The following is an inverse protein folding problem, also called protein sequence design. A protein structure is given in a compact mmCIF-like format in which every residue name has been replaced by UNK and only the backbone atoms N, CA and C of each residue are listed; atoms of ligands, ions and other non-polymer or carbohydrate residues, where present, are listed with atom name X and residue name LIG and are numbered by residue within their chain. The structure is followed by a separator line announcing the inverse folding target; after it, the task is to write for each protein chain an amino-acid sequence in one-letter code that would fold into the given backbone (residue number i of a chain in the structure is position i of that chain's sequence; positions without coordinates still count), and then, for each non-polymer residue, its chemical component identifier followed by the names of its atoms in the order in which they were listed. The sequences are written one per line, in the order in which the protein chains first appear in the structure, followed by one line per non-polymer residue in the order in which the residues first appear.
data_IF_264437815239
#
_entry.id   IF_264437815239
#
_cell.length_a   1.000
_cell.length_b   1.000
_cell.length_c   1.000
_cell.angle_alpha   90.00
_cell.angle_beta   90.00
_cell.angle_gamma   90.00
#
_symmetry.space_group_name_H-M   'P 1'
#
loop_
_entity.id
_entity.type
_entity.pdbx_description
1 polymer ?
#
# COMPACT_ATOMS: atom_id res chain seq x y z
N UNK A 1 18.28 -40.70 -66.19
CA UNK A 1 19.33 -41.04 -66.86
C UNK A 1 20.39 -40.62 -65.28
N UNK A 2 20.60 -41.32 -64.11
CA UNK A 2 21.57 -41.60 -63.04
C UNK A 2 23.33 -41.23 -63.69
N UNK A 3 24.30 -41.17 -62.99
CA UNK A 3 24.11 -41.32 -61.49
C UNK A 3 24.84 -40.66 -60.80
N UNK A 4 25.53 -41.12 -59.92
CA UNK A 4 27.14 -41.09 -58.28
C UNK A 4 27.19 -40.12 -57.85
N UNK A 5 27.48 -40.04 -56.62
CA UNK A 5 28.08 -41.05 -55.74
C UNK A 5 29.51 -40.24 -55.48
N UNK A 6 29.94 -40.00 -54.12
CA UNK A 6 31.06 -39.94 -53.33
C UNK A 6 30.60 -39.81 -51.95
N UNK A 7 30.65 -39.89 -50.42
CA UNK A 7 31.33 -40.71 -49.50
C UNK A 7 32.80 -39.70 -49.02
N UNK A 8 32.91 -39.81 -47.96
CA UNK A 8 33.63 -39.76 -47.26
C UNK A 8 34.94 -38.51 -46.63
N UNK A 9 34.62 -38.14 -45.47
CA UNK A 9 35.78 -38.37 -44.39
C UNK A 9 35.56 -37.51 -43.55
N UNK A 10 35.65 -38.72 -41.90
CA UNK A 10 35.41 -38.27 -40.69
C UNK A 10 36.67 -37.94 -41.18
N UNK A 11 36.83 -36.96 -39.84
CA UNK A 11 38.02 -35.84 -38.70
C UNK A 11 37.26 -35.74 -37.76
N UNK A 12 37.57 -36.38 -36.67
CA UNK A 12 37.89 -35.87 -35.33
C UNK A 12 38.74 -34.79 -35.33
N UNK A 13 38.08 -33.19 -34.49
CA UNK A 13 38.72 -32.49 -33.83
C UNK A 13 38.20 -32.08 -32.72
N UNK A 14 38.58 -32.24 -31.50
CA UNK A 14 38.56 -31.69 -30.16
C UNK A 14 38.39 -29.88 -30.13
N UNK A 15 37.71 -29.27 -29.66
CA UNK A 15 37.38 -27.99 -29.80
C UNK A 15 36.38 -27.52 -28.45
N UNK A 16 37.09 -26.81 -27.80
CA UNK A 16 36.77 -26.38 -25.91
C UNK A 16 35.45 -25.90 -25.83
N UNK A 17 34.80 -25.98 -24.93
CA UNK A 17 33.29 -25.44 -24.74
C UNK A 17 34.25 -23.64 -24.41
N UNK A 18 34.65 -22.72 -24.82
CA UNK A 18 34.40 -21.13 -24.66
C UNK A 18 34.28 -20.37 -25.71
N UNK A 19 32.90 -20.19 -25.68
CA UNK A 19 32.52 -18.99 -26.30
C UNK A 19 30.75 -19.17 -26.87
N UNK A 20 30.08 -18.81 -25.83
CA UNK A 20 28.41 -18.93 -26.50
C UNK A 20 28.47 -16.95 -24.85
N UNK A 21 28.92 -16.28 -25.61
CA UNK A 21 28.40 -14.60 -25.64
C UNK A 21 27.32 -15.19 -26.51
N UNK A 22 26.09 -15.28 -26.45
CA UNK A 22 25.16 -14.85 -26.74
C UNK A 22 24.79 -13.09 -27.01
N UNK A 23 24.33 -12.55 -27.94
CA UNK A 23 24.28 -11.06 -28.19
C UNK A 23 23.48 -10.47 -27.42
N UNK A 24 24.43 -9.52 -26.73
CA UNK A 24 24.36 -8.42 -25.69
C UNK A 24 22.86 -7.84 -26.18
N UNK A 25 21.93 -7.80 -25.06
CA UNK A 25 20.70 -7.34 -24.75
C UNK A 25 20.92 -5.81 -24.83
N UNK A 26 20.81 -5.45 -25.94
CA UNK A 26 20.64 -3.65 -26.16
C UNK A 26 19.72 -3.32 -25.52
N UNK A 27 19.85 -2.98 -24.12
CA UNK A 27 19.23 -2.03 -23.35
C UNK A 27 18.81 -1.12 -24.14
N UNK A 28 17.82 -1.39 -24.56
CA UNK A 28 16.85 -0.15 -24.97
C UNK A 28 16.11 0.75 -24.21
N UNK A 29 17.42 1.93 -24.04
CA UNK A 29 16.90 2.93 -23.69
C UNK A 29 15.56 3.69 -24.16
N UNK A 30 14.52 3.26 -23.36
CA UNK A 30 13.20 4.07 -24.04
C UNK A 30 13.22 5.19 -23.51
N UNK A 31 14.10 6.33 -24.15
CA UNK A 31 13.26 7.79 -23.74
C UNK A 31 11.83 7.68 -23.45
N UNK A 32 11.19 7.17 -22.41
CA UNK A 32 9.78 7.63 -22.18
C UNK A 32 9.48 8.89 -22.07
N UNK A 33 8.87 9.33 -22.89
CA UNK A 33 8.74 10.58 -23.02
C UNK A 33 7.33 11.04 -22.08
N UNK A 34 7.41 11.59 -21.12
CA UNK A 34 7.30 11.74 -19.59
C UNK A 34 5.83 12.43 -19.96
N UNK A 35 4.81 11.74 -20.66
CA UNK A 35 3.65 12.12 -20.48
C UNK A 35 3.21 12.87 -19.29
N UNK A 36 3.13 14.15 -19.55
CA UNK A 36 2.19 15.04 -18.65
C UNK A 36 1.15 14.31 -17.25
N UNK A 37 1.47 14.58 -16.90
CA UNK A 37 0.67 14.10 -15.50
C UNK A 37 -0.47 14.35 -15.56
N UNK A 38 -1.71 13.53 -15.77
CA UNK A 38 -3.41 14.01 -15.62
C UNK A 38 -4.10 13.21 -14.58
N UNK A 39 -4.34 14.46 -13.50
CA UNK A 39 -4.96 14.07 -12.36
C UNK A 39 -6.19 13.43 -13.15
N UNK A 40 -7.11 12.52 -11.96
CA UNK A 40 -8.20 11.77 -12.34
C UNK A 40 -8.97 12.84 -12.44
N UNK A 41 -9.35 13.22 -11.41
CA UNK A 41 -10.36 14.35 -10.82
C UNK A 41 -9.70 15.67 -11.49
N UNK A 42 -10.18 16.82 -12.44
CA UNK A 42 -9.55 17.80 -12.87
C UNK A 42 -9.42 19.23 -11.18
N UNK A 43 -8.54 19.90 -11.78
CA UNK A 43 -8.20 20.47 -9.93
C UNK A 43 -9.10 21.79 -10.15
N UNK A 44 -10.10 22.31 -11.26
CA UNK A 44 -11.36 22.69 -10.77
C UNK A 44 -12.60 22.02 -10.74
N UNK A 45 -12.57 21.04 -10.32
CA UNK A 45 -14.00 19.93 -10.52
C UNK A 45 -14.20 20.59 -9.36
N UNK A 46 -15.53 20.89 -8.77
CA UNK A 46 -16.14 21.14 -7.63
C UNK A 46 -16.65 20.31 -7.06
N UNK A 47 -15.76 19.16 -6.50
CA UNK A 47 -16.30 17.90 -5.88
C UNK A 47 -16.09 18.00 -4.29
N UNK A 48 -17.15 17.19 -3.62
CA UNK A 48 -17.09 17.65 -1.93
C UNK A 48 -16.01 16.47 -1.66
N UNK A 49 -15.31 16.98 -0.69
CA UNK A 49 -13.64 16.13 -0.09
C UNK A 49 -13.59 15.98 1.09
N UNK A 50 -13.53 17.17 1.67
CA UNK A 50 -13.41 17.68 3.23
C UNK A 50 -14.81 17.75 3.78
N UNK A 51 -15.60 16.39 4.09
CA UNK A 51 -16.99 16.79 4.41
C UNK A 51 -17.30 16.27 6.09
N UNK A 52 -17.18 16.90 6.94
CA UNK A 52 -17.72 16.16 8.34
C UNK A 52 -17.91 14.54 8.83
N UNK A 53 -18.79 14.17 7.80
CA UNK A 53 -19.07 12.57 7.95
C UNK A 53 -17.66 11.69 7.47
N UNK A 54 -16.99 12.46 6.22
CA UNK A 54 -15.51 11.43 6.19
C UNK A 54 -14.54 11.71 6.97
N UNK A 55 -14.39 13.30 7.70
CA UNK A 55 -13.37 13.14 8.76
C UNK A 55 -13.67 12.40 10.19
N UNK A 56 -14.92 12.32 10.45
CA UNK A 56 -15.42 11.61 11.42
C UNK A 56 -15.47 9.68 11.26
N UNK A 57 -15.51 9.28 10.26
CA UNK A 57 -15.41 8.23 9.49
C UNK A 57 -13.69 8.13 9.51
N UNK A 58 -13.39 8.89 8.85
CA UNK A 58 -11.67 8.13 8.82
C UNK A 58 -11.29 8.48 10.54
N UNK A 59 -11.51 9.53 11.19
CA UNK A 59 -10.86 9.33 12.44
C UNK A 59 -11.55 7.77 13.50
N UNK A 60 -12.86 7.59 13.25
CA UNK A 60 -12.88 6.21 13.66
C UNK A 60 -12.19 5.44 13.49
N UNK A 61 -12.23 4.93 11.78
CA UNK A 61 -11.04 4.13 11.16
C UNK A 61 -9.34 4.19 11.40
N UNK A 62 -9.10 5.31 12.01
CA UNK A 62 -7.93 5.60 12.63
C UNK A 62 -7.60 5.35 13.70
N UNK A 63 -8.50 5.41 14.68
CA UNK A 63 -8.76 4.78 16.20
C UNK A 63 -8.90 3.13 15.96
N UNK A 64 -9.47 2.84 15.34
CA UNK A 64 -9.92 1.03 15.18
C UNK A 64 -9.01 -0.09 14.59
N UNK A 65 -8.27 1.30 13.21
CA UNK A 65 -7.05 0.12 13.27
C UNK A 65 -5.61 0.71 13.61
N UNK A 66 -5.60 1.50 14.15
CA UNK A 66 -4.49 1.91 14.80
C UNK A 66 -4.38 0.89 15.90
N UNK A 67 -5.81 1.09 16.49
CA UNK A 67 -5.42 -0.31 17.86
C UNK A 67 -5.28 -1.72 17.67
N UNK A 68 -5.64 -1.88 16.56
CA UNK A 68 -5.80 -3.39 15.82
C UNK A 68 -4.00 -3.19 15.76
N UNK A 69 -3.48 -2.21 15.03
CA UNK A 69 -2.05 -2.32 14.69
C UNK A 69 -1.16 -2.34 15.67
N UNK A 70 -1.49 -1.76 16.90
CA UNK A 70 -0.86 -1.65 18.11
C UNK A 70 -0.90 -3.23 18.73
N UNK A 71 -2.40 -4.16 18.95
CA UNK A 71 -2.35 -5.03 19.41
C UNK A 71 -1.50 -6.15 18.37
N UNK A 72 -1.37 -5.98 17.44
CA UNK A 72 -0.89 -7.00 16.20
C UNK A 72 0.73 -6.94 16.56
N UNK A 73 1.19 -5.67 16.47
CA UNK A 73 2.93 -5.16 16.82
C UNK A 73 3.53 -5.69 17.91
N UNK A 74 2.85 -6.06 19.27
CA UNK A 74 2.82 -6.59 20.35
C UNK A 74 2.62 -7.69 20.28
N UNK A 75 2.32 -8.35 19.65
CA UNK A 75 1.60 -9.83 19.49
C UNK A 75 2.89 -10.60 18.84
N UNK A 76 2.91 -10.41 17.55
CA UNK A 76 3.49 -10.93 16.24
C UNK A 76 4.94 -9.86 16.04
N UNK A 77 5.19 -8.77 16.61
CA UNK A 77 6.26 -8.05 16.19
C UNK A 77 6.18 -7.46 15.01
N UNK A 78 5.17 -7.09 14.04
CA UNK A 78 4.85 -6.62 12.54
C UNK A 78 3.71 -5.94 12.49
N UNK A 79 3.89 -4.85 12.05
CA UNK A 79 2.56 -4.33 11.60
C UNK A 79 2.06 -4.31 9.95
N UNK A 80 0.76 -4.37 9.88
CA UNK A 80 -0.07 -4.70 8.37
C UNK A 80 -0.54 -3.46 8.04
N UNK A 81 -0.55 -2.98 6.43
CA UNK A 81 -0.74 -1.89 6.40
C UNK A 81 -2.44 -1.96 5.87
N UNK A 82 -3.23 -1.48 6.42
CA UNK A 82 -4.66 -1.21 6.27
C UNK A 82 -5.26 -0.51 5.37
N UNK A 83 -4.76 0.52 4.81
CA UNK A 83 -4.92 1.57 3.54
C UNK A 83 -5.96 0.69 2.59
N UNK A 84 -5.74 -0.51 2.00
CA UNK A 84 -6.18 -1.09 0.85
C UNK A 84 -7.86 -1.25 1.63
N UNK A 85 -7.71 -2.07 3.31
CA UNK A 85 -9.05 -2.56 3.67
C UNK A 85 -10.29 -1.47 3.95
N UNK A 86 -9.56 0.18 4.60
CA UNK A 86 -10.06 0.86 4.97
C UNK A 86 -10.54 1.43 3.20
N UNK A 87 -10.09 1.65 2.47
CA UNK A 87 -10.56 2.16 1.41
C UNK A 87 -11.65 1.41 0.84
N UNK A 88 -11.76 -0.13 1.19
CA UNK A 88 -12.98 -1.17 0.47
C UNK A 88 -14.16 -0.80 1.65
N UNK A 89 -14.34 -0.38 3.02
CA UNK A 89 -14.86 -0.34 4.34
C UNK A 89 -15.34 0.92 4.18
N UNK A 90 -14.89 2.23 3.93
CA UNK A 90 -15.70 3.55 3.20
C UNK A 90 -16.53 3.60 2.28
N UNK A 91 -15.76 2.44 1.16
CA UNK A 91 -16.69 2.70 0.04
C UNK A 91 -18.08 1.85 0.47
N UNK A 92 -18.23 1.12 1.06
CA UNK A 92 -19.17 0.01 2.33
C UNK A 92 -20.11 0.88 2.87
N UNK A 93 -19.71 2.27 3.71
CA UNK A 93 -20.36 2.71 4.92
C UNK A 93 -21.17 3.34 3.89
N UNK A 94 -20.03 4.41 3.10
CA UNK A 94 -20.49 5.13 2.56
C UNK A 94 -22.07 4.96 1.30
N UNK A 95 -21.80 3.63 0.91
CA UNK A 95 -22.85 3.03 -0.10
C UNK A 95 -24.01 3.14 0.95
N UNK A 96 -23.80 2.67 2.28
CA UNK A 96 -25.63 2.70 3.46
C UNK A 96 -25.83 3.74 3.57
N UNK A 97 -24.75 4.96 3.68
CA UNK A 97 -24.70 6.32 4.50
C UNK A 97 -26.05 7.06 3.68
N UNK A 98 -25.40 6.57 2.46
CA UNK A 98 -26.24 7.78 1.42
C UNK A 98 -24.57 7.80 0.02
N UNK A 99 -24.96 9.03 -0.97
CA UNK A 99 -23.67 8.95 -1.84
C UNK A 99 -22.95 9.62 -1.02
N UNK A 100 -21.54 9.33 -1.94
CA UNK A 100 -20.45 9.95 -1.57
C UNK A 100 -19.65 10.13 -2.90
N UNK A 101 -18.61 10.81 -2.61
CA UNK A 101 -17.54 11.05 -3.70
C UNK A 101 -16.52 10.35 -3.55
N UNK A 102 -15.41 10.02 -4.36
CA UNK A 102 -14.57 9.28 -4.08
C UNK A 102 -13.33 9.95 -3.53
N UNK A 103 -13.11 11.60 -3.50
CA UNK A 103 -12.57 12.23 -2.65
C UNK A 103 -13.12 12.32 -1.16
N UNK A 104 -14.41 12.12 -1.01
CA UNK A 104 -14.59 11.71 0.63
C UNK A 104 -13.95 10.19 0.77
N UNK A 105 -14.23 9.12 0.11
CA UNK A 105 -13.80 7.91 0.26
C UNK A 105 -11.96 7.89 0.49
N UNK A 106 -11.35 8.71 -0.42
CA UNK A 106 -9.59 8.84 -0.10
C UNK A 106 -9.94 9.82 1.24
N UNK A 107 -10.44 10.64 1.41
CA UNK A 107 -10.06 11.37 3.25
C UNK A 107 -10.66 10.41 4.01
N UNK A 108 -11.63 9.61 4.06
CA UNK A 108 -11.58 8.04 4.94
C UNK A 108 -10.38 7.63 4.97
N UNK A 109 -9.76 7.26 3.63
CA UNK A 109 -9.09 6.22 3.92
C UNK A 109 -7.59 6.87 4.41
N UNK A 110 -6.97 8.15 4.15
CA UNK A 110 -5.97 9.06 4.47
C UNK A 110 -6.16 9.01 5.76
N UNK A 111 -7.04 9.38 6.46
CA UNK A 111 -7.17 9.65 7.94
C UNK A 111 -6.89 8.23 8.39
N UNK A 112 -8.02 7.65 8.20
CA UNK A 112 -7.81 5.65 8.93
C UNK A 112 -6.48 5.60 8.67
N UNK A 113 -5.71 5.52 7.30
CA UNK A 113 -4.22 4.95 7.65
C UNK A 113 -2.76 5.89 8.10
N UNK A 114 -2.97 7.22 8.66
CA UNK A 114 -2.46 8.25 9.65
C UNK A 114 -2.36 7.23 10.68
N UNK A 115 -3.45 7.32 11.19
CA UNK A 115 -3.56 6.79 12.67
C UNK A 115 -2.98 5.49 12.84
N UNK A 116 -3.12 4.72 11.66
CA UNK A 116 -2.47 3.75 12.16
C UNK A 116 -1.20 4.30 11.39
N UNK A 117 -0.58 4.71 11.26
CA UNK A 117 1.18 4.97 10.41
C UNK A 117 1.81 5.70 12.47
N UNK A 118 0.86 6.35 12.58
CA UNK A 118 1.28 7.24 14.02
C UNK A 118 0.97 6.07 15.28
N UNK A 119 0.14 5.49 15.18
CA UNK A 119 -0.48 3.76 16.00
C UNK A 119 1.00 2.93 16.25
N UNK A 120 1.80 2.60 14.95
CA UNK A 120 2.80 1.98 14.20
C UNK A 120 3.82 2.63 14.85
N UNK A 121 4.37 3.87 14.84
CA UNK A 121 5.49 4.27 15.24
C UNK A 121 5.58 4.64 16.23
N UNK A 122 4.23 4.65 17.30
CA UNK A 122 4.74 4.81 18.57
C UNK A 122 4.82 3.20 19.08
N UNK A 123 4.09 2.28 19.25
CA UNK A 123 4.54 0.66 19.69
C UNK A 123 5.79 0.65 19.05
N UNK A 124 6.64 0.66 17.75
CA UNK A 124 7.80 0.29 17.66
C UNK A 124 9.41 1.57 19.03
N UNK A 125 8.93 2.75 18.46
CA UNK A 125 9.67 3.76 19.68
C UNK A 125 9.55 3.38 20.98
N UNK A 126 8.09 3.81 21.43
CA UNK A 126 8.10 3.62 22.95
C UNK A 126 8.56 2.88 23.48
N UNK A 127 8.57 1.22 23.36
CA UNK A 127 9.73 0.55 24.07
C UNK A 127 10.87 0.47 24.56
N UNK A 128 11.65 1.49 23.28
CA UNK A 128 12.76 1.81 23.48
C UNK A 128 13.41 2.95 24.46
N UNK A 129 12.42 3.79 25.02
CA UNK A 129 12.83 4.25 26.05
C UNK A 129 12.58 3.92 27.53
N UNK A 130 12.16 2.54 27.53
CA UNK A 130 12.46 1.19 28.41
C UNK A 130 13.95 1.52 29.45
N UNK A 131 14.64 1.20 28.07
CA UNK A 131 16.14 0.59 28.03
C UNK A 131 16.58 1.88 27.96
N UNK A 132 16.57 3.22 27.51
CA UNK A 132 17.22 4.55 28.18
C UNK A 132 16.80 5.30 29.44
N UNK A 133 15.50 5.05 29.83
CA UNK A 133 15.40 5.27 31.27
C UNK A 133 15.30 4.10 31.83
N UNK A 134 16.02 4.68 33.39
CA UNK A 134 16.38 3.51 34.54
C UNK A 134 14.68 3.58 35.08
N UNK A 135 13.65 3.30 34.83
CA UNK A 135 12.42 2.77 35.16
C UNK A 135 11.36 3.54 34.81
N UNK A 136 9.80 3.36 35.15
CA UNK A 136 8.49 3.50 34.56
C UNK A 136 8.42 5.10 34.46
N UNK A 137 9.34 5.72 34.74
CA UNK A 137 8.66 7.33 35.08
C UNK A 137 8.32 8.01 33.85
N UNK A 138 8.79 7.16 32.56
CA UNK A 138 8.85 7.84 31.09
C UNK A 138 7.48 7.30 30.47
N UNK A 139 6.84 6.42 30.80
CA UNK A 139 5.62 5.66 30.52
C UNK A 139 4.61 6.74 30.83
N UNK A 140 4.42 7.86 31.22
CA UNK A 140 3.28 8.41 31.57
C UNK A 140 2.34 9.08 30.10
N UNK A 141 1.10 8.69 29.92
CA UNK A 141 0.46 8.61 29.44
C UNK A 141 0.65 10.41 28.33
N UNK A 142 0.65 11.14 29.34
CA UNK A 142 0.90 12.82 28.57
C UNK A 142 2.28 12.68 28.17
N UNK A 143 3.06 12.03 28.28
CA UNK A 143 4.17 12.28 27.03
C UNK A 143 4.08 11.33 26.31
N UNK A 144 4.02 10.21 26.32
CA UNK A 144 3.59 9.69 25.16
C UNK A 144 2.60 10.14 24.07
N UNK A 145 1.38 10.81 24.74
CA UNK A 145 1.02 11.51 23.67
C UNK A 145 1.62 12.57 23.08
N UNK A 146 2.11 13.76 23.69
CA UNK A 146 2.72 14.53 23.20
C UNK A 146 3.76 14.21 22.12
N UNK A 147 4.19 13.05 22.49
CA UNK A 147 5.67 12.51 21.49
C UNK A 147 5.00 12.15 20.45
N UNK A 148 3.97 11.60 20.39
CA UNK A 148 3.16 10.97 18.76
C UNK A 148 2.44 12.55 18.65
N UNK A 149 1.97 13.54 19.17
CA UNK A 149 1.20 14.71 18.80
C UNK A 149 2.59 15.10 17.68
N UNK A 150 3.81 15.37 18.38
CA UNK A 150 4.73 16.35 18.27
C UNK A 150 5.51 15.58 16.74
N UNK A 151 5.30 14.18 16.61
CA UNK A 151 5.98 13.61 15.69
C UNK A 151 5.33 13.46 14.43
N UNK A 152 4.06 13.16 14.92
CA UNK A 152 2.89 13.50 13.71
C UNK A 152 3.07 15.39 13.22
N UNK A 153 2.68 16.17 13.73
CA UNK A 153 3.22 17.24 13.32
C UNK A 153 4.43 17.65 12.50
N UNK A 154 5.57 16.80 12.96
CA UNK A 154 7.07 17.06 12.46
C UNK A 154 6.96 16.18 10.73
N UNK A 155 6.23 15.18 10.97
CA UNK A 155 5.95 14.20 9.79
C UNK A 155 5.03 14.80 8.40
N UNK A 156 4.09 15.45 8.74
CA UNK A 156 3.37 16.77 8.12
C UNK A 156 4.70 17.86 7.63
N UNK A 157 5.05 18.11 8.66
CA UNK A 157 5.83 19.41 7.83
C UNK A 157 7.19 18.89 6.69
N UNK A 158 7.58 18.15 7.19
CA UNK A 158 8.86 17.29 6.14
C UNK A 158 7.86 17.07 4.70
N UNK A 159 7.00 16.15 4.92
CA UNK A 159 6.17 16.10 3.64
C UNK A 159 5.61 17.28 2.92
N UNK A 160 5.43 17.74 3.29
CA UNK A 160 5.10 19.28 2.67
C UNK A 160 5.88 19.63 1.53
N UNK A 161 7.00 19.95 1.46
CA UNK A 161 8.09 20.06 0.53
C UNK A 161 8.98 18.97 0.08
N UNK A 162 8.76 17.46 0.44
CA UNK A 162 9.05 16.02 -0.19
C UNK A 162 8.26 15.89 -1.01
N UNK A 163 6.64 15.95 -1.21
CA UNK A 163 5.50 15.75 -1.66
C UNK A 163 5.78 16.17 -3.36
N UNK A 164 6.55 17.85 -3.39
CA UNK A 164 6.52 17.99 -4.66
C UNK A 164 7.84 17.26 -5.44
N UNK A 165 8.62 16.93 -4.76
CA UNK A 165 10.37 15.80 -5.13
C UNK A 165 9.76 14.65 -5.52
N UNK A 166 9.29 14.16 -4.58
CA UNK A 166 9.27 13.15 -4.68
C UNK A 166 7.80 12.26 -5.29
N UNK A 167 6.32 12.43 -5.14
CA UNK A 167 5.26 12.33 -5.69
C UNK A 167 4.61 13.03 -7.44
N UNK A 168 4.96 14.42 -6.91
CA UNK A 168 5.43 15.28 -8.52
C UNK A 168 5.84 15.09 -9.49
N UNK A 169 6.86 15.12 -9.28
CA UNK A 169 8.54 15.24 -10.22
C UNK A 169 8.84 14.03 -10.56
N UNK A 170 8.72 12.93 -9.63
CA UNK A 170 9.03 11.40 -9.88
C UNK A 170 7.58 10.64 -10.24
N UNK A 171 6.98 11.24 -10.35
CA UNK A 171 5.73 10.43 -10.72
C UNK A 171 6.14 9.63 -11.79
N UNK A 172 5.98 8.14 -11.96
CA UNK A 172 5.76 7.37 -12.80
C UNK A 172 7.23 6.56 -13.07
N UNK A 173 8.34 7.14 -12.08
CA UNK A 173 9.60 6.70 -11.80
C UNK A 173 9.59 5.83 -10.62
N UNK A 174 8.90 6.34 -9.46
CA UNK A 174 9.27 5.87 -8.24
C UNK A 174 7.61 5.26 -8.33
N UNK A 175 8.01 3.41 -7.77
CA UNK A 175 6.64 2.93 -7.53
C UNK A 175 5.81 3.20 -6.17
N UNK A 176 4.61 3.09 -6.13
CA UNK A 176 4.28 3.56 -4.97
C UNK A 176 2.87 2.28 -4.60
N UNK A 177 3.58 0.96 -4.70
CA UNK A 177 2.25 0.04 -4.81
C UNK A 177 1.16 -0.04 -4.23
N UNK A 178 1.15 0.62 -3.00
CA UNK A 178 -0.25 0.76 -1.99
C UNK A 178 -1.13 1.64 -2.27
N UNK A 179 -0.37 2.91 -2.23
CA UNK A 179 -1.22 3.66 -2.73
C UNK A 179 -1.94 3.93 -4.45
N UNK A 180 -0.95 3.60 -5.29
CA UNK A 180 -1.87 3.04 -6.16
C UNK A 180 -2.87 1.94 -6.35
N UNK A 181 -2.96 0.73 -5.51
CA UNK A 181 -4.00 -0.05 -5.25
C UNK A 181 -4.77 0.79 -4.50
N UNK A 182 -4.45 1.35 -3.57
CA UNK A 182 -6.03 1.99 -2.83
C UNK A 182 -6.12 2.86 -3.84
N UNK A 183 -5.87 3.77 -4.78
CA UNK A 183 -6.92 4.55 -5.80
C UNK A 183 -6.89 3.84 -7.21
N UNK A 184 -7.00 2.55 -7.12
CA UNK A 184 -7.54 1.41 -8.07
C UNK A 184 -8.57 1.19 -7.18
N UNK A 185 -8.79 0.86 -6.00
CA UNK A 185 -9.79 0.15 -5.22
C UNK A 185 -10.70 1.45 -5.30
N UNK A 186 -10.38 2.72 -4.89
CA UNK A 186 -11.36 3.81 -5.19
C UNK A 186 -11.98 4.18 -6.21
N UNK A 187 -11.79 3.98 -7.39
CA UNK A 187 -11.96 4.21 -8.76
C UNK A 187 -12.95 2.88 -8.83
N UNK A 188 -12.02 2.12 -8.82
CA UNK A 188 -13.66 0.62 -9.33
C UNK A 188 -14.56 0.84 -8.02
N UNK A 189 -14.78 1.28 -6.70
CA UNK A 189 -15.33 1.67 -5.78
C UNK A 189 -16.51 2.79 -5.89
N UNK A 190 -16.19 3.62 -6.67
CA UNK A 190 -16.93 4.61 -7.52
C UNK A 190 -17.96 4.26 -8.78
N UNK A 191 -16.89 3.67 -9.72
CA UNK A 191 -17.43 3.24 -10.84
C UNK A 191 -18.98 2.26 -10.50
N UNK A 192 -18.57 0.63 -9.83
CA UNK A 192 -19.46 0.04 -9.49
C UNK A 192 -19.31 -0.75 -10.15
N UNK A 193 -19.82 -1.83 -10.39
CA UNK A 193 -19.96 -2.96 -11.16
C UNK A 193 -19.42 -4.50 -10.66
N UNK A 194 -19.15 -5.12 -11.54
CA UNK A 194 -18.69 -6.26 -11.38
C UNK A 194 -17.24 -6.39 -10.95
N UNK A 195 -16.13 -5.28 -11.05
CA UNK A 195 -15.16 -4.97 -10.64
C UNK A 195 -15.50 -4.99 -8.67
N UNK A 196 -16.08 -3.82 -8.66
CA UNK A 196 -16.72 -3.68 -7.24
C UNK A 196 -16.82 -5.14 -6.66
N UNK A 197 -17.90 -5.56 -7.13
CA UNK A 197 -18.29 -7.05 -6.56
C UNK A 197 -17.01 -8.11 -6.55
N UNK A 198 -16.00 -8.05 -7.40
CA UNK A 198 -14.92 -9.10 -7.01
C UNK A 198 -14.26 -8.73 -6.31
N UNK A 199 -13.88 -7.49 -5.37
CA UNK A 199 -12.76 -6.81 -4.36
C UNK A 199 -13.57 -7.12 -3.41
N UNK A 200 -15.37 -6.74 -2.85
CA UNK A 200 -16.05 -7.16 -1.86
C UNK A 200 -15.68 -8.77 -1.76
N UNK A 201 -16.23 -9.61 -2.81
CA UNK A 201 -15.97 -11.18 -2.63
C UNK A 201 -14.73 -11.41 -1.88
N UNK A 202 -13.60 -10.82 -2.29
CA UNK A 202 -11.93 -10.98 -1.66
C UNK A 202 -12.28 -10.88 0.18
N UNK A 203 -12.64 -9.50 0.03
CA UNK A 203 -12.63 -9.05 1.47
C UNK A 203 -13.68 -9.76 2.23
N UNK A 204 -14.81 -10.46 1.67
CA UNK A 204 -15.54 -11.72 2.61
C UNK A 204 -15.11 -13.17 2.54
N UNK A 205 -14.59 -13.00 1.53
CA UNK A 205 -13.10 -14.62 1.49
C UNK A 205 -12.46 -14.56 2.16
N UNK A 206 -11.67 -13.10 2.70
CA UNK A 206 -10.66 -13.00 3.70
C UNK A 206 -10.96 -13.22 5.23
N UNK A 207 -12.50 -12.02 5.39
CA UNK A 207 -12.86 -12.70 6.33
C UNK A 207 -13.56 -13.86 6.70
N UNK A 208 -13.87 -14.57 5.76
CA UNK A 208 -14.25 -15.90 6.26
C UNK A 208 -14.02 -16.70 7.04
N UNK A 209 -12.11 -16.75 5.59
CA UNK A 209 -10.92 -17.50 6.45
C UNK A 209 -10.68 -17.32 7.74
N UNK A 210 -10.86 -16.27 8.37
CA UNK A 210 -10.38 -15.54 9.42
C UNK A 210 -11.15 -16.12 10.43
N UNK A 211 -12.49 -15.84 10.45
CA UNK A 211 -13.60 -16.26 11.01
C UNK A 211 -13.26 -18.43 11.44
N UNK A 212 -13.40 -18.77 10.54
CA UNK A 212 -13.04 -20.16 10.25
C UNK A 212 -11.74 -20.95 11.36
N UNK A 213 -10.54 -19.64 10.64
CA UNK A 213 -9.40 -19.87 11.79
C UNK A 213 -9.44 -19.49 13.20
N UNK A 214 -9.90 -18.44 13.33
CA UNK A 214 -9.71 -17.78 14.48
C UNK A 214 -10.96 -18.14 15.81
N UNK A 215 -12.07 -18.20 15.05
CA UNK A 215 -13.40 -18.76 16.04
C UNK A 215 -13.24 -19.89 15.99
N UNK A 216 -13.81 -20.72 14.95
CA UNK A 216 -13.94 -22.37 14.78
C UNK A 216 -12.67 -23.08 15.20
N UNK A 217 -11.60 -22.47 15.14
CA UNK A 217 -10.22 -23.39 15.67
C UNK A 217 -10.08 -24.31 14.75
N UNK A 218 -10.52 -24.41 13.30
CA UNK A 218 -10.63 -25.62 12.37
C UNK A 218 -9.46 -26.35 11.91
N UNK A 219 -8.39 -25.11 11.73
CA UNK A 219 -6.90 -25.40 11.63
C UNK A 219 -5.94 -25.12 13.06
N UNK A 220 -5.09 -25.82 14.04
CA UNK A 220 -4.62 -25.53 14.71
C UNK A 220 -3.17 -25.31 13.83
N UNK A 221 -2.23 -24.54 14.97
CA UNK A 221 -1.23 -24.51 14.70
C UNK A 221 -0.29 -25.51 15.22
#
# INVERSE_FOLDING_TARGET
MSPRRSTEHLATAHGSPEDAHGPAAKSASSSTSQQPYVPYIAPDADVAELTPKAVLLGALFGILFGAATVYLALRAGLTISASIPISVLSIAVFKKLGKSTILENNIVQTLGSAGESIAAGVVFTVPALLFLAQGDSFFRYGQILTLAAVGGVLGILFMIPLRRSLIVKEHGKLPYPEGTACAEVLMVGERGGDLARRVFHGVFAAAGYWLLMGVLKLWRD
#
